data_IF_363327461291
#
_entry.id   IF_363327461291
#
_cell.length_a   1.000
_cell.length_b   1.000
_cell.length_c   1.000
_cell.angle_alpha   90.00
_cell.angle_beta   90.00
_cell.angle_gamma   90.00
#
_symmetry.space_group_name_H-M   'P 1'
#
loop_
_entity.id
_entity.type
_entity.pdbx_description
1 polymer ?
#
# COMPACT_ATOMS: atom_id res chain seq x y z
N UNK A 1 27.44 1.99 15.39
CA UNK A 1 27.11 1.16 14.69
C UNK A 1 26.13 0.44 14.42
N UNK A 2 25.06 0.78 13.56
CA UNK A 2 24.14 0.62 13.26
C UNK A 2 24.04 -1.07 13.48
N UNK A 3 22.72 -1.85 14.38
CA UNK A 3 22.84 -3.02 14.22
C UNK A 3 21.62 -3.39 13.48
N UNK A 4 21.86 -4.39 12.50
CA UNK A 4 20.75 -4.89 11.78
C UNK A 4 20.37 -6.05 12.43
N UNK A 5 19.08 -6.19 12.50
CA UNK A 5 18.53 -7.61 13.22
C UNK A 5 18.45 -8.14 11.78
N UNK A 6 17.42 -7.83 10.89
CA UNK A 6 17.13 -8.94 9.57
C UNK A 6 17.91 -10.09 9.39
N UNK A 7 18.17 -11.24 8.90
CA UNK A 7 19.19 -12.05 8.99
C UNK A 7 18.59 -12.16 6.96
N UNK A 8 17.66 -11.68 6.22
CA UNK A 8 17.44 -11.15 4.92
C UNK A 8 19.16 -10.15 4.68
N UNK A 9 18.58 -9.24 5.57
CA UNK A 9 19.51 -8.20 5.28
C UNK A 9 20.84 -9.04 5.88
N UNK A 10 21.39 -9.46 6.45
CA UNK A 10 22.81 -9.60 6.74
C UNK A 10 23.45 -10.96 5.52
N UNK A 11 22.46 -11.48 5.08
CA UNK A 11 22.86 -12.25 3.95
C UNK A 11 23.33 -12.04 2.78
N UNK A 12 22.39 -10.49 2.32
CA UNK A 12 22.81 -9.61 1.27
C UNK A 12 23.78 -8.66 1.71
N UNK A 13 24.35 -8.61 2.68
CA UNK A 13 25.51 -7.65 3.12
C UNK A 13 26.89 -8.47 2.97
N UNK A 14 27.13 -10.32 2.97
CA UNK A 14 27.96 -10.98 2.49
C UNK A 14 28.47 -10.71 1.22
N UNK A 15 29.11 -10.31 0.75
CA UNK A 15 29.86 -10.00 -0.47
C UNK A 15 29.68 -8.51 -1.51
N UNK A 16 28.87 -7.64 -1.18
CA UNK A 16 28.80 -6.44 -1.71
C UNK A 16 28.82 -5.30 -0.91
N UNK A 17 29.48 -3.88 -1.65
CA UNK A 17 29.57 -2.68 -1.34
C UNK A 17 28.13 -2.12 -1.35
N UNK A 18 28.04 -0.82 -0.64
CA UNK A 18 27.08 -0.77 0.04
C UNK A 18 26.51 0.50 -1.38
N UNK A 19 25.36 -0.23 -1.28
CA UNK A 19 24.45 0.51 -2.60
C UNK A 19 23.21 1.05 -2.27
N UNK A 20 22.41 2.07 -3.25
CA UNK A 20 21.25 2.56 -3.06
C UNK A 20 19.98 1.75 -2.61
N UNK A 21 19.81 0.84 -3.18
CA UNK A 21 19.17 -0.55 -2.90
C UNK A 21 19.25 -1.30 -1.85
N UNK A 22 20.57 -1.16 -1.34
CA UNK A 22 20.65 -1.67 0.61
C UNK A 22 20.39 -0.56 1.03
N UNK A 23 20.91 0.71 1.36
CA UNK A 23 20.16 1.73 1.92
C UNK A 23 18.43 1.87 2.18
N UNK A 24 17.79 1.37 0.75
CA UNK A 24 16.47 1.13 0.78
C UNK A 24 16.03 -0.03 1.63
N UNK A 25 16.77 -0.82 1.61
CA UNK A 25 16.79 -2.07 2.44
C UNK A 25 16.62 -1.90 4.24
N UNK A 26 17.58 -1.16 4.26
CA UNK A 26 17.83 -0.99 5.82
C UNK A 26 16.84 0.26 6.61
N UNK A 27 16.30 1.38 5.40
CA UNK A 27 15.30 2.01 5.76
C UNK A 27 13.73 1.25 5.96
N UNK A 28 13.79 -0.06 5.25
CA UNK A 28 12.59 -0.89 5.25
C UNK A 28 12.66 -1.27 6.67
N UNK A 29 13.93 -1.98 7.00
CA UNK A 29 13.84 -2.43 8.60
C UNK A 29 13.77 -1.42 9.78
N UNK A 30 13.99 -0.58 9.58
CA UNK A 30 14.28 0.48 10.58
C UNK A 30 12.77 1.12 10.66
N UNK A 31 11.87 1.38 9.61
CA UNK A 31 10.87 1.37 9.69
C UNK A 31 9.71 0.84 10.10
N UNK A 32 10.02 -0.69 10.37
CA UNK A 32 9.50 -1.58 10.39
C UNK A 32 9.25 -1.91 12.13
N UNK A 33 10.65 -1.64 12.44
CA UNK A 33 11.15 -1.50 13.96
C UNK A 33 10.75 -0.59 14.68
N UNK A 34 9.73 0.11 13.92
CA UNK A 34 9.35 1.72 14.51
C UNK A 34 10.55 2.63 15.15
N UNK A 35 11.74 2.51 13.95
CA UNK A 35 12.61 3.35 14.10
C UNK A 35 12.45 5.10 13.61
N UNK A 36 12.19 5.00 12.35
CA UNK A 36 11.37 6.18 11.55
C UNK A 36 9.72 6.60 11.58
N UNK A 37 9.67 7.36 11.77
CA UNK A 37 8.63 8.17 13.03
C UNK A 37 8.57 9.49 11.58
N UNK A 38 7.09 9.97 11.22
CA UNK A 38 7.60 11.26 10.62
C UNK A 38 6.59 11.55 9.11
N UNK A 39 6.31 12.31 8.50
CA UNK A 39 5.98 12.39 6.98
C UNK A 39 6.48 12.43 5.90
N UNK A 40 7.72 12.29 5.97
CA UNK A 40 8.60 12.42 5.04
C UNK A 40 9.13 10.81 4.82
N UNK A 41 9.29 10.06 5.87
CA UNK A 41 9.59 8.90 6.01
C UNK A 41 8.25 8.03 5.89
N UNK A 42 7.01 8.29 5.81
CA UNK A 42 5.64 7.81 5.33
C UNK A 42 5.63 7.57 4.02
N UNK A 43 6.29 9.01 3.24
CA UNK A 43 5.72 8.77 1.87
C UNK A 43 6.93 8.03 1.55
N UNK A 44 8.14 7.82 1.75
CA UNK A 44 9.06 7.14 1.13
C UNK A 44 9.16 5.34 1.94
N UNK A 45 8.18 5.11 2.52
CA UNK A 45 7.76 4.12 2.68
C UNK A 45 6.88 3.64 2.27
N UNK A 46 5.55 4.37 1.64
CA UNK A 46 5.08 4.49 0.54
C UNK A 46 5.69 4.11 -1.15
N UNK A 47 6.95 5.04 -1.39
CA UNK A 47 7.36 4.38 -2.36
C UNK A 47 8.26 2.81 -2.21
N UNK A 48 8.41 3.09 -1.47
CA UNK A 48 9.17 1.17 -1.21
C UNK A 48 8.40 0.52 -1.39
N UNK A 49 7.30 0.48 -0.52
CA UNK A 49 6.10 -0.89 -0.69
C UNK A 49 5.94 -1.28 -2.02
N UNK A 50 5.52 -0.35 -2.75
CA UNK A 50 5.41 -0.66 -4.24
C UNK A 50 6.64 -1.18 -5.18
N UNK A 51 7.80 -0.71 -4.71
CA UNK A 51 9.06 -1.34 -5.52
C UNK A 51 9.94 -2.58 -4.67
N UNK A 52 9.60 -2.53 -3.64
CA UNK A 52 10.19 -3.65 -3.42
C UNK A 52 9.17 -4.76 -2.04
N UNK A 53 7.78 -5.07 -2.56
CA UNK A 53 7.40 -5.92 -2.22
C UNK A 53 7.72 -7.39 -1.68
N UNK A 54 8.68 -8.04 -1.99
CA UNK A 54 9.12 -9.71 -1.94
C UNK A 54 9.94 -9.11 -0.47
N UNK A 55 10.85 -8.39 -0.83
CA UNK A 55 11.72 -7.78 0.24
C UNK A 55 11.50 -7.07 1.75
N UNK A 56 10.35 -6.71 1.46
CA UNK A 56 9.41 -5.90 2.54
C UNK A 56 8.88 -7.38 3.00
N UNK A 57 8.31 -7.89 2.69
CA UNK A 57 7.81 -9.56 3.13
C UNK A 57 8.63 -10.17 3.79
N UNK A 58 10.05 -10.21 3.28
CA UNK A 58 10.91 -11.40 3.68
C UNK A 58 11.35 -10.66 5.00
N UNK A 59 11.64 -9.56 5.42
CA UNK A 59 12.10 -8.58 6.34
C UNK A 59 10.78 -8.67 7.20
N UNK A 60 9.92 -7.76 7.09
CA UNK A 60 8.60 -8.07 8.19
C UNK A 60 8.41 -9.60 8.60
N UNK A 61 8.39 -10.46 7.63
CA UNK A 61 7.66 -11.36 8.97
C UNK A 61 8.66 -12.08 9.09
N UNK A 62 10.25 -11.95 9.06
CA UNK A 62 11.39 -12.02 10.04
C UNK A 62 11.10 -11.67 11.15
N UNK A 63 10.47 -9.91 11.52
CA UNK A 63 11.10 -9.18 12.55
C UNK A 63 9.65 -8.78 13.13
N UNK A 64 8.64 -9.20 12.38
CA UNK A 64 7.24 -9.07 13.22
C UNK A 64 6.01 -9.37 12.48
N UNK A 65 6.33 -10.90 12.47
CA UNK A 65 5.04 -11.64 11.79
C UNK A 65 3.92 -11.25 12.01
N UNK A 66 3.42 -10.91 13.41
CA UNK A 66 1.67 -10.88 13.89
C UNK A 66 1.52 -9.41 13.12
N UNK A 67 2.32 -7.84 13.07
CA UNK A 67 2.62 -7.06 12.52
C UNK A 67 2.16 -7.45 10.82
N UNK A 68 2.93 -7.89 10.67
CA UNK A 68 2.57 -8.25 9.04
C UNK A 68 1.45 -8.47 8.55
N UNK A 69 1.06 -10.13 9.66
CA UNK A 69 -0.11 -10.63 9.27
C UNK A 69 -1.48 -9.15 9.15
N UNK A 70 -1.38 -8.16 10.36
CA UNK A 70 -2.41 -7.22 10.73
C UNK A 70 -1.90 -6.27 9.23
N UNK A 71 -1.02 -6.13 8.80
CA UNK A 71 -0.70 -5.18 7.72
C UNK A 71 -1.34 -5.22 6.29
N UNK A 72 -1.28 -6.97 6.11
CA UNK A 72 -1.82 -7.35 4.65
C UNK A 72 -3.33 -7.91 4.81
N UNK A 73 -3.82 -7.73 6.39
CA UNK A 73 -5.15 -7.50 6.70
C UNK A 73 -5.78 -6.28 6.30
N UNK A 74 -5.41 -5.30 7.07
CA UNK A 74 -5.66 -3.94 6.64
C UNK A 74 -5.79 -3.60 5.17
N UNK A 75 -4.64 -4.47 4.04
CA UNK A 75 -4.69 -3.23 2.86
C UNK A 75 -5.73 -4.02 2.08
N UNK A 76 -6.09 -5.43 2.50
CA UNK A 76 -7.50 -6.10 1.90
C UNK A 76 -8.30 -5.48 2.06
N UNK A 77 -9.00 -5.04 3.06
CA UNK A 77 -9.74 -4.85 3.92
C UNK A 77 -9.92 -3.20 3.34
N UNK A 78 -9.03 -2.24 2.81
CA UNK A 78 -8.83 -1.19 2.28
C UNK A 78 -9.47 -1.52 0.36
N UNK A 79 -8.75 -2.90 0.05
CA UNK A 79 -9.20 -2.79 -1.26
C UNK A 79 -10.74 -2.93 -1.60
N UNK A 80 -10.60 -3.31 -0.82
CA UNK A 80 -12.43 -4.35 -0.58
C UNK A 80 -13.42 -3.19 -0.46
N UNK A 81 -13.20 -1.90 0.51
CA UNK A 81 -14.26 -0.76 0.55
C UNK A 81 -13.80 0.09 -0.39
N UNK A 82 -12.69 0.08 -0.99
CA UNK A 82 -12.24 0.95 -2.41
C UNK A 82 -13.31 0.45 -3.96
N UNK A 83 -13.15 -0.76 -3.82
CA UNK A 83 -14.48 -1.80 -5.19
C UNK A 83 -15.74 -1.11 -4.38
N UNK A 84 -15.89 -1.57 -3.36
CA UNK A 84 -17.26 -1.43 -2.86
C UNK A 84 -18.07 -0.13 -2.94
N UNK A 85 -17.27 1.44 -2.70
CA UNK A 85 -17.40 2.27 -2.55
C UNK A 85 -17.49 2.62 -4.62
N UNK A 86 -16.55 1.67 -4.95
CA UNK A 86 -16.36 2.13 -6.62
C UNK A 86 -17.59 1.65 -7.34
N UNK A 87 -18.25 1.17 -6.78
CA UNK A 87 -19.71 -0.24 -7.24
C UNK A 87 -21.11 0.78 -6.88
N UNK A 88 -20.77 1.83 -5.78
CA UNK A 88 -21.95 2.24 -4.92
C UNK A 88 -21.94 3.64 -6.14
N UNK A 89 -20.66 4.33 -6.42
CA UNK A 89 -20.64 5.23 -7.32
C UNK A 89 -21.34 5.07 -8.43
N UNK A 90 -20.89 4.31 -9.32
CA UNK A 90 -21.40 3.85 -10.29
C UNK A 90 -23.05 3.37 -10.59
N UNK A 91 -23.65 2.85 -9.66
CA UNK A 91 -25.13 2.40 -9.28
C UNK A 91 -25.75 3.54 -8.88
N UNK A 92 -25.02 4.75 -8.47
CA UNK A 92 -25.31 6.10 -8.37
C UNK A 92 -26.11 6.95 -9.58
N UNK A 93 -24.68 6.93 -10.39
CA UNK A 93 -24.48 7.49 -12.66
C UNK A 93 -25.42 6.82 -12.58
N UNK A 94 -25.47 5.70 -12.67
CA UNK A 94 -26.69 4.70 -13.23
C UNK A 94 -28.44 5.41 -13.04
N UNK A 95 -28.47 5.42 -11.64
CA UNK A 95 -30.01 6.08 -11.25
C UNK A 95 -30.01 7.36 -11.79
N UNK A 96 -29.09 8.28 -11.31
CA UNK A 96 -29.01 9.97 -11.67
C UNK A 96 -29.37 10.31 -13.53
N UNK A 97 -28.55 8.70 -14.69
CA UNK A 97 -29.01 8.88 -15.99
C UNK A 97 -30.00 8.41 -16.21
N UNK A 98 -30.85 7.53 -15.68
CA UNK A 98 -32.16 7.07 -15.75
C UNK A 98 -33.14 8.12 -15.01
N UNK A 99 -33.10 9.06 -14.13
CA UNK A 99 -33.76 10.11 -13.66
C UNK A 99 -33.64 11.00 -15.05
N UNK A 100 -32.84 11.43 -15.19
CA UNK A 100 -32.23 12.60 -16.47
C UNK A 100 -33.09 12.19 -17.52
N UNK A 101 -32.95 10.99 -18.16
CA UNK A 101 -33.60 10.23 -19.05
C UNK A 101 -35.54 10.34 -19.15
N UNK A 102 -35.77 10.44 -17.82
CA UNK A 102 -37.35 10.26 -17.27
C UNK A 102 -37.65 11.80 -17.77
N UNK A 103 -36.86 12.82 -16.67
CA UNK A 103 -37.22 14.01 -16.35
C UNK A 103 -37.24 14.80 -18.38
N UNK A 104 -36.34 14.46 -18.93
CA UNK A 104 -36.17 14.73 -19.97
C UNK A 104 -37.31 14.05 -21.04
N UNK A 105 -37.73 13.49 -21.39
CA UNK A 105 -38.71 12.82 -21.72
C UNK A 105 -40.47 13.17 -21.19
N UNK A 106 -40.40 13.48 -20.21
CA UNK A 106 -41.61 14.28 -19.62
C UNK A 106 -41.88 15.42 -19.97
N UNK A 107 -40.41 16.68 -20.14
CA UNK A 107 -40.68 17.62 -20.39
C UNK A 107 -40.83 17.91 -22.09
N UNK A 108 -41.21 16.76 -22.67
CA UNK A 108 -40.89 16.57 -24.69
C UNK A 108 -40.26 16.60 -25.05
N UNK A 109 -39.44 16.34 -24.59
CA UNK A 109 -37.61 16.40 -25.34
C UNK A 109 -37.79 14.48 -26.09
N UNK A 110 -37.15 14.48 -27.51
CA UNK A 110 -36.94 13.30 -27.81
C UNK A 110 -35.64 13.12 -27.83
N UNK A 111 -35.30 11.99 -27.51
CA UNK A 111 -33.63 11.28 -27.59
C UNK A 111 -33.50 10.97 -28.70
#
# INVERSE_FOLDING_TARGET
>A
MMQMKSNYLKSLVEGKSYSAHFGNLLFIEYYILGKKHGMGSAYRWHELKDKYPNEIKAIWTELDPKGYERFIKAERDFEKECIDTAKEVANIRKQERAQLKKEWTDAGGVW
#
